data_IF_282234431415
#
_entry.id   IF_282234431415
#
_cell.length_a   1.000
_cell.length_b   1.000
_cell.length_c   1.000
_cell.angle_alpha   90.00
_cell.angle_beta   90.00
_cell.angle_gamma   90.00
#
_symmetry.space_group_name_H-M   'P 1'
#
loop_
_entity.id
_entity.type
_entity.pdbx_description
1 polymer ?
#
# COMPACT_ATOMS: atom_id res chain seq x y z
N UNK A 1 -51.71 -4.17 -5.10
CA UNK A 1 -50.67 -3.70 -5.97
C UNK A 1 -50.00 -3.69 -4.90
N UNK A 2 -49.06 -4.60 -4.90
CA UNK A 2 -47.84 -4.72 -3.58
C UNK A 2 -47.05 -3.82 -4.18
N UNK A 3 -46.90 -2.31 -3.55
CA UNK A 3 -45.96 -1.49 -3.12
C UNK A 3 -44.52 -2.13 -2.41
N UNK A 4 -44.44 -3.64 -3.06
CA UNK A 4 -42.92 -4.26 -2.43
C UNK A 4 -41.87 -3.84 -2.74
N UNK A 5 -41.21 -2.62 -1.99
CA UNK A 5 -40.14 -2.53 -1.46
C UNK A 5 -39.32 -2.16 -2.90
N UNK A 6 -38.75 -1.40 -3.18
CA UNK A 6 -37.73 -0.65 -3.65
C UNK A 6 -37.29 -0.23 -2.24
N UNK A 7 -37.09 -1.18 -1.04
CA UNK A 7 -35.86 -1.36 -0.36
C UNK A 7 -34.63 -1.37 -1.22
N UNK A 8 -33.99 -0.33 -0.76
CA UNK A 8 -32.44 0.38 -1.37
C UNK A 8 -31.51 -1.10 -0.55
N UNK A 9 -32.01 -2.28 -1.70
CA UNK A 9 -30.67 -3.49 -1.61
C UNK A 9 -29.52 -2.97 -2.30
N UNK A 10 -29.34 -2.12 -2.80
CA UNK A 10 -28.29 -1.57 -3.66
C UNK A 10 -26.86 -1.29 -2.82
N UNK A 11 -27.27 -0.86 -1.88
CA UNK A 11 -25.99 -0.60 -0.88
C UNK A 11 -25.62 -1.14 0.01
N UNK A 12 -24.06 -1.84 0.35
CA UNK A 12 -23.84 -2.51 1.32
C UNK A 12 -22.72 -1.21 2.14
N UNK A 13 -22.63 -1.18 3.52
CA UNK A 13 -21.82 -1.00 4.00
C UNK A 13 -21.22 -2.18 5.00
N UNK A 14 -19.93 -2.32 4.94
CA UNK A 14 -19.56 -3.38 5.65
C UNK A 14 -17.94 -2.07 6.66
N UNK A 15 -18.30 -2.25 8.00
CA UNK A 15 -16.99 -1.63 9.09
C UNK A 15 -16.55 -2.78 9.09
N UNK A 16 -15.08 -3.46 8.50
CA UNK A 16 -14.16 -4.47 8.46
C UNK A 16 -13.84 -4.47 10.13
N UNK A 17 -12.58 -3.02 10.08
CA UNK A 17 -12.46 -2.62 11.65
C UNK A 17 -12.55 -1.41 11.94
N UNK A 18 -12.81 -1.30 13.26
CA UNK A 18 -12.86 0.13 13.86
C UNK A 18 -12.06 0.31 15.28
N UNK A 19 -11.05 0.82 14.63
CA UNK A 19 -9.85 1.89 15.70
C UNK A 19 -9.27 0.55 16.44
N UNK A 20 -9.20 -0.85 15.41
CA UNK A 20 -8.31 -1.76 15.81
C UNK A 20 -6.85 -1.41 16.38
N UNK A 21 -6.01 -2.03 17.20
CA UNK A 21 -4.72 -2.02 17.48
C UNK A 21 -3.79 -2.79 16.10
N UNK A 22 -3.08 -2.01 15.43
CA UNK A 22 -1.76 -2.59 15.02
C UNK A 22 -0.29 -2.13 15.29
N UNK A 23 -0.29 -3.38 16.05
CA UNK A 23 1.26 -3.03 16.75
C UNK A 23 2.34 -4.55 16.86
N UNK A 24 3.42 -4.19 17.38
CA UNK A 24 4.25 -5.63 17.45
C UNK A 24 4.34 -5.36 19.19
N UNK A 25 3.65 -6.47 19.04
CA UNK A 25 3.63 -7.50 20.76
C UNK A 25 3.82 -8.74 20.96
N UNK A 26 5.05 -9.19 21.06
CA UNK A 26 5.18 -10.98 20.34
C UNK A 26 4.75 -10.98 21.40
N UNK A 27 4.69 -10.84 22.65
CA UNK A 27 4.22 -11.87 24.19
C UNK A 27 2.87 -12.01 23.92
N UNK A 28 2.43 -10.98 23.89
CA UNK A 28 0.71 -11.26 23.99
C UNK A 28 0.14 -11.48 22.38
N UNK A 29 0.71 -11.08 21.25
CA UNK A 29 0.05 -11.57 19.99
C UNK A 29 1.58 -12.83 19.25
N UNK A 30 1.62 -13.88 19.54
CA UNK A 30 2.38 -14.83 18.55
C UNK A 30 2.28 -14.65 17.12
N UNK A 31 2.67 -14.72 16.43
CA UNK A 31 3.08 -15.56 14.65
C UNK A 31 1.38 -15.56 14.07
N UNK A 32 0.72 -15.97 15.02
CA UNK A 32 -0.85 -16.29 14.67
C UNK A 32 -1.41 -16.39 15.62
N UNK A 33 -2.60 -15.41 15.64
CA UNK A 33 -3.50 -15.25 16.87
C UNK A 33 -5.20 -15.41 16.35
N UNK A 34 -5.59 -16.29 16.68
CA UNK A 34 -6.81 -16.97 16.37
C UNK A 34 -7.82 -15.50 16.71
N UNK A 35 -9.26 -15.86 15.48
CA UNK A 35 -10.67 -14.51 16.07
C UNK A 35 -10.84 -14.27 17.43
N UNK A 36 -10.63 -13.42 17.54
CA UNK A 36 -11.61 -12.94 18.86
C UNK A 36 -12.57 -12.64 18.79
N UNK A 37 -13.14 -11.94 19.67
CA UNK A 37 -15.15 -11.83 19.65
C UNK A 37 -15.49 -10.97 18.52
N UNK A 38 -14.57 -10.33 17.94
CA UNK A 38 -14.82 -9.11 16.79
C UNK A 38 -14.47 -10.16 15.39
N UNK A 39 -13.82 -10.40 15.51
CA UNK A 39 -13.20 -12.06 14.38
C UNK A 39 -12.06 -11.22 14.09
N UNK A 40 -11.70 -10.56 14.59
CA UNK A 40 -10.57 -10.14 14.30
C UNK A 40 -9.06 -11.08 14.50
N UNK A 41 -8.34 -11.65 13.27
CA UNK A 41 -7.22 -12.22 13.46
C UNK A 41 -6.19 -11.49 13.36
N UNK A 42 -5.00 -12.10 14.05
CA UNK A 42 -3.70 -11.16 13.77
C UNK A 42 -2.35 -12.11 13.27
N UNK A 43 -1.84 -11.74 12.82
CA UNK A 43 -0.63 -12.28 12.32
C UNK A 43 0.61 -11.65 12.45
N UNK A 44 2.00 -11.69 12.60
CA UNK A 44 2.77 -11.14 12.65
C UNK A 44 3.04 -10.51 14.08
N UNK A 45 3.12 -11.03 15.11
CA UNK A 45 3.14 -10.29 16.09
C UNK A 45 2.05 -8.88 16.05
N UNK A 46 0.83 -9.11 15.62
CA UNK A 46 -0.07 -8.04 15.83
C UNK A 46 0.34 -6.78 14.81
N UNK A 47 1.17 -7.20 13.76
CA UNK A 47 1.23 -6.14 12.51
C UNK A 47 0.81 -6.40 11.38
N UNK A 48 0.00 -7.42 11.63
CA UNK A 48 -1.51 -7.77 10.55
C UNK A 48 -2.67 -8.03 11.12
N UNK A 49 -3.87 -7.11 10.89
CA UNK A 49 -4.49 -7.32 11.07
C UNK A 49 -5.64 -8.07 9.64
N UNK A 50 -6.79 -9.05 10.46
CA UNK A 50 -7.03 -9.84 9.18
C UNK A 50 -8.52 -9.72 10.08
N UNK A 51 -9.53 -10.19 8.24
CA UNK A 51 -11.01 -10.51 8.80
C UNK A 51 -11.23 -11.05 7.87
N UNK A 52 -12.42 -12.05 8.14
CA UNK A 52 -13.29 -12.35 7.09
C UNK A 52 -14.61 -11.45 6.74
N UNK A 53 -14.92 -11.17 5.53
CA UNK A 53 -15.98 -10.21 5.39
C UNK A 53 -16.90 -11.27 4.67
N UNK A 54 -18.23 -11.12 4.34
CA UNK A 54 -19.63 -11.27 3.58
C UNK A 54 -20.11 -10.34 2.88
N UNK A 55 -20.14 -10.82 1.34
CA UNK A 55 -20.90 -9.53 0.65
C UNK A 55 -22.10 -10.27 0.22
N UNK A 56 -23.30 -9.83 -0.08
CA UNK A 56 -24.58 -10.26 -0.83
C UNK A 56 -24.19 -10.87 -2.05
N UNK A 57 -24.94 -11.93 -2.87
CA UNK A 57 -24.75 -11.90 -4.39
C UNK A 57 -25.21 -10.65 -5.24
N UNK A 58 -24.55 -9.84 -5.37
CA UNK A 58 -25.31 -8.97 -6.41
C UNK A 58 -25.42 -9.19 -7.81
N UNK A 59 -26.63 -8.87 -8.00
CA UNK A 59 -27.20 -9.07 -9.67
C UNK A 59 -27.03 -8.04 -10.84
N UNK A 60 -26.36 -6.74 -10.26
CA UNK A 60 -26.43 -5.99 -10.98
C UNK A 60 -24.86 -5.03 -10.95
N UNK A 61 -24.52 -4.58 -11.90
CA UNK A 61 -22.71 -3.87 -11.71
C UNK A 61 -22.69 -3.12 -10.36
N UNK A 62 -21.60 -3.02 -10.08
CA UNK A 62 -21.35 -2.45 -8.50
C UNK A 62 -20.26 -1.50 -8.77
N UNK A 63 -19.80 -0.04 -7.90
CA UNK A 63 -19.03 0.17 -7.59
C UNK A 63 -18.85 -0.06 -6.29
N UNK A 64 -17.14 -0.63 -6.05
CA UNK A 64 -16.80 -0.23 -4.35
C UNK A 64 -15.81 0.62 -4.36
N UNK A 65 -15.85 0.88 -3.09
CA UNK A 65 -15.00 2.39 -2.26
C UNK A 65 -14.56 1.31 -0.61
N UNK A 66 -13.02 1.79 -0.99
CA UNK A 66 -12.50 1.54 0.65
C UNK A 66 -11.87 2.65 0.52
N UNK A 67 -12.20 2.79 2.40
CA UNK A 67 -11.71 3.50 2.97
C UNK A 67 -11.50 3.22 4.24
N UNK A 68 -9.98 4.15 4.77
CA UNK A 68 -9.14 3.41 5.66
C UNK A 68 -9.03 4.87 6.65
N UNK A 69 -8.73 4.59 7.68
CA UNK A 69 -8.62 5.46 8.60
C UNK A 69 -7.49 5.44 9.78
N UNK A 70 -6.80 5.84 9.97
CA UNK A 70 -5.43 5.77 11.27
C UNK A 70 -4.73 6.61 11.65
N UNK A 71 -5.09 6.89 12.62
CA UNK A 71 -3.93 7.53 14.05
C UNK A 71 -2.96 6.61 14.93
N UNK A 72 -1.79 7.33 15.07
CA UNK A 72 -0.65 6.89 15.74
C UNK A 72 -1.60 6.54 17.35
N UNK A 73 -0.92 5.60 17.88
CA UNK A 73 -1.27 5.13 19.27
C UNK A 73 0.01 4.97 20.34
N UNK A 74 1.30 5.98 19.47
CA UNK A 74 2.47 6.07 20.12
C UNK A 74 3.80 5.83 19.47
N UNK A 75 3.34 5.13 18.22
CA UNK A 75 4.54 4.70 17.18
C UNK A 75 4.54 6.16 16.38
N UNK A 76 5.85 6.79 16.42
CA UNK A 76 6.09 8.16 16.08
C UNK A 76 6.57 8.10 14.13
N UNK A 77 6.83 7.25 13.69
CA UNK A 77 7.11 7.49 11.80
C UNK A 77 6.39 6.95 11.52
N UNK A 78 6.68 7.79 10.39
CA UNK A 78 6.44 7.01 8.80
C UNK A 78 6.30 5.68 8.51
N UNK A 79 5.30 5.57 8.25
CA UNK A 79 5.63 3.27 7.85
C UNK A 79 4.82 3.30 7.06
N UNK A 80 5.15 2.28 6.27
CA UNK A 80 4.70 1.76 5.24
C UNK A 80 3.24 0.63 5.59
N UNK A 81 2.02 0.79 4.72
CA UNK A 81 0.87 0.02 4.96
C UNK A 81 0.64 -0.32 4.09
N UNK A 82 -0.13 -1.65 4.21
CA UNK A 82 -0.72 -2.51 3.26
C UNK A 82 -2.47 -2.82 3.67
N UNK A 83 -2.89 -2.73 2.57
CA UNK A 83 -4.60 -2.90 2.57
C UNK A 83 -4.84 -4.26 1.91
N UNK A 84 -4.96 -5.40 2.52
CA UNK A 84 -5.05 -6.58 1.17
C UNK A 84 -6.28 -7.82 1.25
N UNK A 85 -6.12 -8.11 0.28
CA UNK A 85 -6.91 -9.20 0.50
C UNK A 85 -6.11 -10.52 -0.15
N UNK A 86 -6.76 -11.60 0.46
CA UNK A 86 -6.00 -13.27 0.31
C UNK A 86 -6.59 -13.83 -1.03
N UNK A 87 -5.72 -14.00 -2.02
CA UNK A 87 -6.62 -14.34 -3.12
C UNK A 87 -7.16 -16.15 -2.96
N UNK A 88 -8.36 -16.28 -3.05
CA UNK A 88 -8.89 -17.25 -3.31
C UNK A 88 -8.64 -18.79 -3.80
N UNK A 89 -8.09 -18.16 -5.35
CA UNK A 89 -7.64 -19.36 -5.57
C UNK A 89 -6.08 -19.47 -5.00
N UNK A 90 -5.65 -18.85 -3.75
CA UNK A 90 -4.45 -19.43 -3.26
C UNK A 90 -4.56 -20.50 -2.27
N UNK A 91 -3.85 -21.37 -2.59
CA UNK A 91 -4.39 -22.68 -1.21
C UNK A 91 -2.84 -22.28 -0.15
N UNK A 92 -1.99 -21.60 -0.17
CA UNK A 92 -0.70 -21.17 0.23
C UNK A 92 -1.02 -19.87 0.39
N UNK A 93 -1.52 -19.31 1.57
CA UNK A 93 -1.47 -17.45 1.77
C UNK A 93 -0.89 -17.47 3.30
N UNK A 94 -0.93 -16.03 3.65
CA UNK A 94 -0.50 -15.61 4.76
C UNK A 94 -1.01 -16.06 6.40
N UNK A 95 -2.22 -16.18 5.89
CA UNK A 95 -2.50 -16.94 7.22
C UNK A 95 -2.51 -18.12 7.44
N UNK A 96 -2.32 -19.36 6.85
CA UNK A 96 -1.84 -20.83 6.73
C UNK A 96 -0.30 -20.50 7.07
N UNK A 97 0.62 -19.90 6.35
CA UNK A 97 2.11 -19.73 6.45
C UNK A 97 2.42 -19.43 8.30
N UNK A 98 1.49 -18.18 8.73
CA UNK A 98 1.55 -17.55 10.08
C UNK A 98 1.02 -18.92 11.03
N UNK A 99 0.28 -19.27 10.62
CA UNK A 99 -0.22 -20.68 11.52
C UNK A 99 0.85 -21.93 11.70
N UNK A 100 1.94 -22.17 10.85
CA UNK A 100 3.12 -22.63 10.16
C UNK A 100 2.09 -23.71 9.32
N UNK A 101 0.93 -24.29 9.00
CA UNK A 101 0.37 -24.96 8.20
C UNK A 101 1.00 -25.16 7.02
N UNK A 102 1.83 -23.67 6.42
CA UNK A 102 2.04 -23.92 5.08
C UNK A 102 3.50 -23.16 5.39
N UNK A 103 4.10 -23.62 3.93
CA UNK A 103 5.21 -22.73 4.01
C UNK A 103 5.46 -22.29 1.84
N UNK A 104 5.96 -20.85 1.68
CA UNK A 104 5.44 -20.28 0.35
C UNK A 104 6.87 -21.31 -0.28
N UNK A 105 5.88 -21.55 -1.49
CA UNK A 105 6.89 -22.80 -2.71
C UNK A 105 8.30 -22.38 -2.80
N UNK A 106 8.66 -23.00 -3.14
CA UNK A 106 10.45 -23.19 -3.75
C UNK A 106 10.74 -22.37 -4.86
N UNK A 107 11.03 -21.68 -4.90
CA UNK A 107 11.40 -21.04 -6.69
C UNK A 107 12.97 -21.12 -7.21
N UNK A 108 12.72 -21.67 -8.20
CA UNK A 108 13.87 -22.09 -9.18
C UNK A 108 14.82 -20.72 -9.28
N UNK A 109 15.63 -21.38 -8.24
CA UNK A 109 16.94 -20.09 -7.79
C UNK A 109 17.94 -19.23 -8.93
N UNK A 110 17.43 -20.51 -9.92
CA UNK A 110 18.20 -20.19 -11.25
C UNK A 110 17.39 -19.55 -12.52
N UNK A 111 16.65 -19.33 -12.13
CA UNK A 111 15.16 -18.70 -12.72
C UNK A 111 14.93 -17.32 -11.79
N UNK A 112 14.55 -17.29 -10.45
CA UNK A 112 13.77 -16.55 -9.82
C UNK A 112 14.63 -16.44 -8.37
N UNK A 113 16.14 -16.14 -8.71
CA UNK A 113 16.24 -16.25 -7.79
C UNK A 113 16.24 -15.42 -6.52
N UNK A 114 15.79 -15.44 -5.18
CA UNK A 114 15.61 -14.52 -4.04
C UNK A 114 14.06 -14.31 -4.27
N UNK A 115 13.56 -14.63 -4.73
CA UNK A 115 11.53 -14.53 -5.37
C UNK A 115 10.81 -14.91 -4.49
N UNK A 116 11.51 -15.71 -3.34
CA UNK A 116 10.08 -16.51 -2.58
C UNK A 116 9.45 -15.65 -2.12
N UNK A 117 7.95 -15.97 -2.15
CA UNK A 117 6.63 -15.20 -1.95
C UNK A 117 6.27 -14.21 -2.47
N UNK A 118 6.74 -14.12 -3.58
CA UNK A 118 6.79 -12.48 -4.47
C UNK A 118 6.09 -12.84 -5.45
N UNK A 119 6.49 -13.89 -6.04
CA UNK A 119 5.68 -14.19 -7.84
C UNK A 119 4.91 -15.83 -7.25
N UNK A 120 3.87 -15.96 -8.53
CA UNK A 120 2.91 -17.25 -8.34
C UNK A 120 4.19 -17.95 -7.67
N UNK A 121 3.62 -19.04 -7.33
CA UNK A 121 4.27 -20.91 -7.43
C UNK A 121 3.11 -22.04 -6.83
N UNK A 122 3.54 -23.42 -6.92
CA UNK A 122 2.87 -24.06 -6.14
C UNK A 122 1.85 -23.97 -5.63
N UNK A 123 0.57 -24.04 -6.23
CA UNK A 123 -0.49 -23.52 -4.69
C UNK A 123 -0.87 -22.08 -4.16
N UNK A 124 0.33 -21.54 -4.65
CA UNK A 124 0.34 -20.08 -4.34
C UNK A 124 0.39 -18.90 -5.71
N UNK A 125 -0.83 -17.95 -4.73
CA UNK A 125 -0.81 -17.02 -5.68
C UNK A 125 -0.64 -15.36 -4.72
N UNK A 126 0.38 -14.46 -5.09
CA UNK A 126 0.46 -13.65 -4.41
C UNK A 126 -0.45 -12.65 -3.91
N UNK A 127 -0.51 -12.19 -2.37
CA UNK A 127 -1.38 -11.37 -2.00
C UNK A 127 -1.92 -10.29 -2.76
N UNK A 128 -3.00 -9.95 -3.14
CA UNK A 128 -3.31 -8.82 -3.65
C UNK A 128 -3.82 -7.32 -2.86
N UNK A 129 -2.56 -6.86 -3.22
CA UNK A 129 -3.09 -5.53 -3.00
C UNK A 129 -4.37 -4.17 -2.89
N UNK A 130 -4.93 -3.70 -2.02
CA UNK A 130 -6.32 -3.15 -2.47
C UNK A 130 -5.76 -1.54 -2.06
N UNK A 131 -4.98 -1.23 -1.33
CA UNK A 131 -4.64 0.17 -1.09
C UNK A 131 -3.47 0.04 -0.10
N UNK A 132 -2.43 1.30 -0.93
CA UNK A 132 -1.14 1.17 -0.54
C UNK A 132 -0.98 2.70 0.48
N UNK A 133 -0.71 2.88 1.41
CA UNK A 133 -0.61 4.05 2.40
C UNK A 133 0.87 3.75 3.29
N UNK A 134 1.12 5.20 3.61
CA UNK A 134 2.08 5.58 4.31
C UNK A 134 1.72 6.64 5.67
N UNK A 135 1.62 6.01 6.97
CA UNK A 135 1.22 7.13 8.05
C UNK A 135 1.94 7.78 8.30
N UNK A 136 1.72 9.10 8.85
CA UNK A 136 2.08 10.12 8.65
C UNK A 136 2.96 10.06 10.37
N UNK A 137 3.76 10.98 10.70
CA UNK A 137 4.87 11.41 11.71
C UNK A 137 3.73 11.65 13.00
N UNK A 138 2.94 10.65 13.56
CA UNK A 138 2.56 10.68 15.19
C UNK A 138 0.98 11.60 15.19
N UNK A 139 0.71 11.41 13.85
CA UNK A 139 -0.92 12.07 13.79
C UNK A 139 -1.99 11.44 14.44
N UNK A 140 -2.52 12.02 15.64
CA UNK A 140 -3.26 11.93 16.80
C UNK A 140 -2.94 11.42 17.55
N UNK A 141 -2.06 10.80 18.31
CA UNK A 141 -1.35 10.63 19.29
C UNK A 141 -0.17 11.96 20.13
N UNK A 142 0.77 12.35 19.00
CA UNK A 142 1.66 13.68 19.19
C UNK A 142 0.93 14.91 18.77
N UNK A 143 -0.92 14.91 18.60
CA UNK A 143 -1.43 16.00 18.13
C UNK A 143 -2.02 17.13 18.87
N UNK A 144 -1.90 16.57 19.93
CA UNK A 144 -1.83 17.41 21.23
C UNK A 144 -1.27 18.84 21.41
N UNK A 145 -1.76 20.33 21.26
CA UNK A 145 -0.94 21.58 22.00
C UNK A 145 -0.52 20.98 22.95
N UNK A 146 -0.48 20.66 23.90
CA UNK A 146 -0.03 20.08 25.20
C UNK A 146 1.48 19.15 25.38
N UNK A 147 1.02 18.24 24.17
CA UNK A 147 2.46 17.84 23.86
C UNK A 147 3.71 18.63 23.68
N UNK A 148 5.22 18.18 24.65
CA UNK A 148 6.46 19.35 24.27
C UNK A 148 6.91 18.76 23.00
N UNK A 149 6.69 17.40 22.16
CA UNK A 149 7.40 17.63 20.41
C UNK A 149 6.79 18.27 20.04
N UNK A 150 4.99 18.07 19.59
CA UNK A 150 4.25 19.05 18.81
C UNK A 150 4.56 20.49 18.53
N UNK A 151 4.41 20.80 20.38
CA UNK A 151 4.76 22.32 20.25
C UNK A 151 6.18 22.78 20.16
N UNK A 152 6.98 22.11 19.57
CA UNK A 152 8.19 22.43 19.67
C UNK A 152 8.25 22.17 18.12
N UNK A 153 7.98 21.69 17.02
CA UNK A 153 8.16 21.55 15.55
C UNK A 153 6.96 21.71 14.93
N UNK A 154 6.14 22.82 16.17
CA UNK A 154 4.95 23.26 15.13
C UNK A 154 5.31 24.28 13.98
N UNK A 155 5.41 24.34 12.70
CA UNK A 155 5.58 25.43 11.80
C UNK A 155 4.89 26.71 12.18
N UNK A 156 4.77 27.75 11.83
CA UNK A 156 4.00 29.17 11.67
C UNK A 156 2.91 28.99 11.49
N UNK A 157 2.28 28.52 10.52
CA UNK A 157 1.28 28.28 9.15
C UNK A 157 0.50 26.81 9.49
N UNK A 158 1.13 26.04 10.76
CA UNK A 158 0.00 25.14 11.22
C UNK A 158 -1.14 25.60 12.04
N UNK A 159 -2.11 26.02 12.14
CA UNK A 159 -3.08 26.33 13.14
C UNK A 159 -3.55 25.12 14.23
N UNK A 160 -3.80 23.96 13.43
CA UNK A 160 -4.19 22.86 14.08
C UNK A 160 -3.38 21.59 13.25
N UNK A 161 -2.98 20.52 14.23
CA UNK A 161 -2.75 19.42 14.03
C UNK A 161 -4.29 18.35 13.63
N UNK A 162 -4.00 17.90 12.97
CA UNK A 162 -5.13 16.60 12.50
C UNK A 162 -5.16 15.41 13.81
N UNK A 163 -6.16 14.75 13.81
CA UNK A 163 -6.15 13.57 14.98
C UNK A 163 -6.02 12.20 13.94
N UNK A 164 -6.19 12.28 12.81
CA UNK A 164 -6.32 10.88 12.21
C UNK A 164 -5.90 11.08 10.53
N UNK A 165 -5.63 10.50 9.89
CA UNK A 165 -5.60 10.77 8.06
C UNK A 165 -6.42 9.61 7.89
N UNK A 166 -7.19 9.73 6.74
CA UNK A 166 -8.34 9.50 6.22
C UNK A 166 -8.02 9.21 4.49
N UNK A 167 -8.19 7.97 3.93
CA UNK A 167 -7.93 7.64 2.14
C UNK A 167 -9.48 7.13 1.69
N UNK A 168 -9.54 7.71 0.69
CA UNK A 168 -10.46 6.66 -0.19
C UNK A 168 -10.15 6.66 -1.53
N UNK A 169 -9.80 5.50 -1.57
CA UNK A 169 -9.99 4.52 -3.32
C UNK A 169 -11.02 3.80 -4.05
N UNK A 170 -11.21 3.70 -4.96
CA UNK A 170 -12.56 2.83 -5.75
C UNK A 170 -11.48 2.00 -6.19
N UNK A 171 -11.84 0.89 -5.85
CA UNK A 171 -11.29 -0.66 -6.01
C UNK A 171 -12.29 -1.89 -7.06
N UNK A 172 -13.17 -0.75 -7.65
CA UNK A 172 -14.21 -1.99 -8.30
C UNK A 172 -13.86 -2.59 -9.31
N UNK A 173 -12.65 -2.70 -9.77
CA UNK A 173 -11.42 -3.39 -10.34
C UNK A 173 -11.00 -5.03 -10.08
N UNK A 174 -11.60 -4.63 -8.15
CA UNK A 174 -10.89 -5.99 -7.71
C UNK A 174 -12.22 -6.35 -6.97
N UNK A 175 -12.99 -6.13 -7.38
CA UNK A 175 -13.93 -7.04 -7.11
C UNK A 175 -14.20 -8.84 -6.83
N UNK A 176 -14.08 -9.22 -8.15
CA UNK A 176 -13.83 -10.47 -7.95
C UNK A 176 -13.00 -10.89 -6.55
N UNK A 177 -12.31 -10.35 -6.21
CA UNK A 177 -11.50 -10.92 -5.15
C UNK A 177 -12.19 -10.89 -3.97
N UNK A 178 -13.25 -9.90 -3.94
CA UNK A 178 -13.61 -9.57 -2.30
C UNK A 178 -15.31 -10.41 -2.91
N UNK A 179 -15.77 -10.63 -4.05
CA UNK A 179 -16.93 -11.07 -4.01
C UNK A 179 -17.21 -12.77 -2.94
N UNK A 180 -18.81 -12.65 -2.67
CA UNK A 180 -19.41 -13.37 -1.66
C UNK A 180 -18.50 -13.41 0.00
N UNK A 181 -17.17 -14.17 -0.33
CA UNK A 181 -16.30 -14.48 1.19
C UNK A 181 -15.07 -14.12 0.49
N UNK A 182 -14.71 -13.06 1.86
CA UNK A 182 -13.15 -12.62 1.70
C UNK A 182 -12.41 -12.64 3.02
N UNK A 183 -10.95 -13.10 2.81
CA UNK A 183 -10.25 -12.05 4.37
C UNK A 183 -9.49 -11.12 3.97
N UNK A 184 -9.62 -9.68 4.55
CA UNK A 184 -9.72 -8.91 4.04
C UNK A 184 -8.58 -8.19 5.74
N UNK A 185 -7.13 -7.35 5.11
CA UNK A 185 -6.78 -7.35 6.11
C UNK A 185 -5.86 -5.45 5.95
N UNK A 186 -5.16 -5.52 7.21
CA UNK A 186 -4.41 -4.14 6.95
C UNK A 186 -3.18 -4.79 7.37
N UNK A 187 -1.76 -4.38 6.97
CA UNK A 187 -0.46 -4.86 7.72
C UNK A 187 0.27 -3.38 7.89
N UNK A 188 0.95 -3.24 8.85
CA UNK A 188 1.71 -1.71 8.77
C UNK A 188 3.18 -2.60 9.74
N UNK A 189 4.09 -1.91 8.63
CA UNK A 189 5.64 -2.13 9.44
C UNK A 189 5.93 -1.32 10.62
N UNK A 190 4.82 -1.67 11.17
CA UNK A 190 5.41 -1.00 12.76
C UNK A 190 6.57 -2.16 13.38
N UNK A 191 6.66 -1.82 14.40
CA UNK A 191 7.76 -2.29 15.73
C UNK A 191 7.82 -1.98 17.04
N UNK A 192 6.38 -1.02 17.02
CA UNK A 192 6.82 -0.30 18.51
C UNK A 192 5.41 -1.06 19.27
N UNK A 193 5.29 -1.77 20.42
CA UNK A 193 4.28 -2.28 21.04
C UNK A 193 3.00 -1.05 21.28
N UNK A 194 3.25 -0.02 20.64
CA UNK A 194 2.19 0.84 21.15
C UNK A 194 1.24 0.64 19.77
N UNK A 195 2.34 0.94 18.54
CA UNK A 195 1.40 0.86 17.26
C UNK A 195 0.42 1.95 16.80
N UNK A 196 -0.21 1.38 16.19
CA UNK A 196 -1.52 2.75 15.62
C UNK A 196 -2.77 1.69 15.81
N UNK A 197 -3.67 2.80 15.70
CA UNK A 197 -5.06 2.11 15.37
C UNK A 197 -5.61 2.54 13.80
N UNK A 198 -6.35 1.51 13.12
CA UNK A 198 -6.98 1.53 12.15
C UNK A 198 -8.06 1.10 12.09
N UNK A 199 -8.69 1.75 10.88
CA UNK A 199 -10.44 1.32 10.79
C UNK A 199 -10.12 1.59 9.16
N UNK A 200 -11.17 0.12 8.77
CA UNK A 200 -11.29 -0.17 7.28
C UNK A 200 -13.04 -0.12 7.11
N UNK A 201 -13.40 0.49 5.88
CA UNK A 201 -14.84 0.33 5.73
C UNK A 201 -14.69 0.41 4.32
N UNK A 202 -15.94 -0.62 3.70
CA UNK A 202 -15.96 -1.31 2.57
C UNK A 202 -17.38 -0.52 1.94
N UNK A 203 -17.75 0.13 1.34
CA UNK A 203 -19.40 0.66 0.56
C UNK A 203 -19.05 0.11 -0.68
N UNK A 204 -20.33 -0.86 -0.98
CA UNK A 204 -20.89 -1.25 -2.58
C UNK A 204 -21.70 -0.93 -2.99
N UNK A 205 -21.75 -0.31 -4.02
CA UNK A 205 -23.11 0.13 -4.45
C UNK A 205 -23.45 -0.50 -5.69
N UNK A 206 -25.02 -0.79 -5.54
CA UNK A 206 -25.24 -2.02 -6.61
C UNK A 206 -25.90 -0.80 -7.94
N UNK A 207 -25.69 -1.40 -8.95
CA UNK A 207 -26.46 -0.14 -9.83
C UNK A 207 -27.86 -0.63 -10.03
N UNK A 208 -28.46 0.92 -9.83
CA UNK A 208 -30.20 1.17 -9.65
C UNK A 208 -30.74 0.51 -11.45
N UNK A 209 -30.11 0.72 -12.29
CA UNK A 209 -30.39 0.59 -13.90
C UNK A 209 -30.52 -1.11 -13.89
N UNK A 210 -31.49 -1.30 -14.41
CA UNK A 210 -31.94 -2.94 -14.47
C UNK A 210 -31.16 -3.78 -15.26
N UNK A 211 -30.86 -3.25 -16.37
CA UNK A 211 -30.31 -3.45 -17.54
C UNK A 211 -28.44 -3.37 -17.70
N UNK A 212 -28.13 -2.89 -16.54
CA UNK A 212 -26.74 -2.94 -15.83
C UNK A 212 -26.73 -3.68 -15.57
N UNK A 213 -26.01 -5.42 -16.18
CA UNK A 213 -25.55 -6.53 -15.82
C UNK A 213 -24.09 -6.09 -15.55
N UNK A 214 -24.23 -7.18 -14.46
CA UNK A 214 -22.96 -7.52 -13.68
C UNK A 214 -21.59 -7.69 -14.45
N UNK A 215 -20.64 -7.24 -14.91
CA UNK A 215 -19.57 -7.52 -15.90
C UNK A 215 -18.98 -8.47 -15.28
N UNK A 216 -18.29 -9.41 -16.26
CA UNK A 216 -17.13 -10.70 -15.53
C UNK A 216 -15.99 -9.86 -15.58
N UNK A 217 -15.63 -9.24 -14.40
CA UNK A 217 -14.67 -8.84 -14.14
C UNK A 217 -13.32 -9.62 -14.07
N UNK A 218 -12.01 -10.14 -13.96
CA UNK A 218 -11.07 -10.80 -13.53
C UNK A 218 -9.91 -10.04 -13.12
N UNK A 219 -9.39 -10.61 -11.99
CA UNK A 219 -7.75 -9.83 -11.71
C UNK A 219 -6.94 -10.97 -11.46
N UNK A 220 -5.90 -10.76 -12.35
CA UNK A 220 -4.12 -11.82 -11.89
C UNK A 220 -3.07 -11.37 -10.83
N UNK A 221 -3.26 -11.33 -9.97
CA UNK A 221 -1.80 -10.97 -9.84
C UNK A 221 -0.90 -11.26 -9.97
N UNK A 222 0.55 -11.04 -10.39
CA UNK A 222 1.55 -11.29 -11.14
C UNK A 222 2.54 -11.09 -9.71
N UNK A 223 3.13 -9.94 -9.16
CA UNK A 223 4.01 -10.00 -8.22
C UNK A 223 3.57 -8.94 -6.79
N UNK A 224 3.97 -9.39 -5.61
CA UNK A 224 3.97 -8.37 -4.80
C UNK A 224 5.16 -8.65 -3.86
N UNK A 225 5.70 -7.54 -3.63
CA UNK A 225 7.13 -7.63 -2.82
C UNK A 225 6.84 -7.00 -1.53
N UNK A 226 5.62 -6.43 -1.20
CA UNK A 226 5.69 -6.14 0.43
C UNK A 226 5.94 -7.31 1.10
N UNK A 227 6.85 -6.95 2.52
CA UNK A 227 6.96 -7.81 3.12
C UNK A 227 6.05 -8.37 4.60
N UNK A 228 5.00 -8.83 3.61
CA UNK A 228 4.40 -9.08 4.99
C UNK A 228 4.99 -10.64 6.17
N UNK A 229 5.27 -11.56 5.77
CA UNK A 229 5.62 -12.34 6.45
C UNK A 229 6.63 -12.97 5.52
N UNK A 230 8.11 -13.48 5.72
CA UNK A 230 8.89 -14.22 5.42
C UNK A 230 8.69 -14.91 3.86
N UNK A 231 8.74 -13.68 3.41
CA UNK A 231 8.61 -13.66 1.66
C UNK A 231 10.17 -13.16 1.70
N UNK A 232 10.87 -12.77 0.54
CA UNK A 232 12.14 -12.02 -0.16
C UNK A 232 12.26 -10.64 0.61
N UNK A 233 13.32 -10.59 1.20
CA UNK A 233 13.17 -8.89 1.44
C UNK A 233 13.56 -8.01 0.19
N UNK A 234 12.58 -7.08 -0.49
CA UNK A 234 12.24 -6.48 -1.30
C UNK A 234 13.66 -5.49 -1.96
N UNK A 235 14.80 -5.85 -1.60
CA UNK A 235 16.44 -5.32 -2.09
C UNK A 235 16.42 -5.76 -3.49
N UNK A 236 15.70 -6.85 -4.15
CA UNK A 236 15.90 -7.63 -5.49
C UNK A 236 16.09 -6.70 -6.32
N UNK A 237 15.65 -5.68 -6.58
CA UNK A 237 15.51 -4.52 -7.66
C UNK A 237 17.05 -4.23 -8.17
N UNK A 238 18.06 -3.40 -7.26
CA UNK A 238 18.64 -3.32 -6.66
C UNK A 238 19.96 -4.36 -7.13
N UNK A 239 19.87 -5.43 -7.45
CA UNK A 239 20.43 -6.78 -8.03
C UNK A 239 20.46 -7.05 -9.62
N UNK A 240 19.17 -6.73 -10.04
CA UNK A 240 18.81 -7.30 -11.44
C UNK A 240 17.40 -6.73 -11.77
N UNK A 241 17.31 -7.11 -12.84
CA UNK A 241 15.73 -6.69 -13.76
C UNK A 241 14.96 -7.87 -12.93
N UNK A 242 13.56 -7.78 -12.41
CA UNK A 242 12.63 -9.02 -11.97
C UNK A 242 12.16 -9.39 -12.98
N UNK A 243 12.36 -10.27 -13.21
CA UNK A 243 11.12 -10.98 -14.63
C UNK A 243 10.55 -12.70 -14.40
N UNK A 244 9.35 -12.13 -14.86
CA UNK A 244 8.89 -13.18 -14.03
C UNK A 244 7.76 -13.77 -15.51
N UNK A 245 7.79 -15.19 -15.37
CA UNK A 245 6.66 -15.72 -16.33
C UNK A 245 4.93 -15.58 -15.65
N UNK A 246 4.03 -16.21 -16.38
CA UNK A 246 2.26 -15.76 -16.02
C UNK A 246 1.88 -16.83 -17.45
N UNK A 247 1.09 -17.45 -17.06
CA UNK A 247 0.06 -18.32 -17.83
C UNK A 247 -1.12 -17.40 -17.59
N UNK A 248 -1.54 -17.17 -19.34
CA UNK A 248 -2.97 -16.72 -19.71
C UNK A 248 -4.21 -18.24 -19.65
N UNK A 249 -5.08 -18.22 -19.03
CA UNK A 249 -5.87 -19.92 -19.46
C UNK A 249 -6.30 -19.82 -20.97
N UNK A 250 -7.35 -18.09 -21.38
CA UNK A 250 -7.83 -17.99 -22.43
C UNK A 250 -7.48 -16.57 -22.65
N UNK A 251 -7.43 -16.38 -23.79
CA UNK A 251 -7.29 -14.83 -24.76
C UNK A 251 -8.64 -14.18 -23.54
N UNK A 252 -7.06 -12.75 -23.62
CA UNK A 252 -8.01 -11.84 -22.93
C UNK A 252 -7.90 -10.50 -23.47
N UNK A 253 -8.54 -9.70 -23.66
CA UNK A 253 -9.03 -8.36 -24.79
C UNK A 253 -9.32 -7.44 -23.62
N UNK A 254 -8.61 -6.47 -23.75
CA UNK A 254 -8.40 -5.00 -23.03
C UNK A 254 -8.05 -4.89 -21.94
N UNK A 255 -6.69 -5.44 -21.84
CA UNK A 255 -6.26 -6.38 -20.54
C UNK A 255 -5.15 -4.56 -20.01
N UNK A 256 -5.61 -4.03 -18.73
CA UNK A 256 -4.71 -3.33 -18.10
C UNK A 256 -3.82 -3.95 -17.23
N UNK A 257 -2.64 -3.31 -17.30
CA UNK A 257 -1.83 -3.72 -15.80
C UNK A 257 -2.24 -2.27 -15.23
N UNK A 258 -2.33 -2.99 -13.46
CA UNK A 258 -1.80 -2.02 -11.98
C UNK A 258 -0.65 -1.93 -11.49
N UNK A 259 0.00 -1.01 -11.51
CA UNK A 259 1.23 -1.26 -10.65
C UNK A 259 1.21 -0.14 -9.49
N UNK A 260 1.85 -0.68 -8.15
CA UNK A 260 1.84 0.44 -6.94
C UNK A 260 3.02 0.21 -6.82
N UNK A 261 4.02 1.34 -6.76
CA UNK A 261 5.55 1.43 -6.40
C UNK A 261 5.66 2.67 -5.28
N UNK A 262 6.67 2.57 -4.85
CA UNK A 262 7.16 3.08 -3.58
C UNK A 262 8.57 2.82 -3.38
N UNK A 263 9.50 3.93 -2.82
CA UNK A 263 10.60 3.82 -2.85
C UNK A 263 10.92 4.05 -1.17
N UNK A 264 11.72 3.06 -0.78
CA UNK A 264 12.11 2.98 0.68
C UNK A 264 13.45 3.35 0.98
N UNK A 265 13.89 4.13 2.10
CA UNK A 265 15.33 3.91 2.46
C UNK A 265 16.52 4.68 1.92
N UNK A 266 17.51 4.82 2.59
CA UNK A 266 18.65 5.43 1.85
C UNK A 266 18.83 6.73 2.67
N UNK A 267 19.83 7.09 2.92
CA UNK A 267 20.59 8.26 3.15
C UNK A 267 21.31 8.47 2.00
N UNK A 268 21.76 9.75 1.36
CA UNK A 268 22.15 10.06 0.41
C UNK A 268 22.63 9.25 -0.76
N UNK A 269 21.47 9.64 -1.71
CA UNK A 269 21.16 8.83 -3.21
C UNK A 269 20.55 7.42 -2.92
N UNK A 270 19.44 7.34 -2.08
CA UNK A 270 19.07 6.54 -1.51
C UNK A 270 17.47 6.32 -2.34
N UNK A 271 16.57 4.70 -2.21
CA UNK A 271 15.45 4.84 -3.25
C UNK A 271 14.61 5.65 -2.40
N UNK A 272 14.39 6.33 -1.40
CA UNK A 272 13.77 7.51 -1.47
C UNK A 272 13.58 8.37 -1.07
N UNK A 273 14.68 9.21 -1.28
CA UNK A 273 15.16 10.50 -1.87
C UNK A 273 15.48 11.13 -3.48
N UNK A 274 15.92 10.15 -3.96
CA UNK A 274 16.50 10.45 -5.55
C UNK A 274 15.43 9.54 -6.51
N UNK A 275 14.74 10.82 -7.42
CA UNK A 275 14.17 10.05 -8.72
C UNK A 275 14.65 9.18 -9.49
N UNK A 276 14.42 8.10 -9.31
CA UNK A 276 14.80 6.52 -9.92
C UNK A 276 13.26 6.42 -11.12
N UNK A 277 13.90 6.17 -12.10
CA UNK A 277 13.43 5.47 -13.69
C UNK A 277 12.66 3.94 -13.05
N UNK A 278 11.58 3.35 -13.01
CA UNK A 278 10.54 2.20 -13.26
C UNK A 278 10.44 2.00 -14.38
N UNK A 279 10.97 0.94 -15.39
CA UNK A 279 10.29 0.53 -16.55
C UNK A 279 9.71 -1.09 -16.84
N UNK A 280 8.41 -1.13 -16.24
CA UNK A 280 7.84 -2.07 -16.46
C UNK A 280 7.03 -2.76 -18.20
N UNK A 281 7.73 -3.82 -18.17
CA UNK A 281 6.96 -4.91 -19.65
C UNK A 281 6.10 -5.82 -19.72
N UNK A 282 5.35 -6.16 -20.92
CA UNK A 282 5.29 -7.36 -20.91
C UNK A 282 5.37 -8.04 -22.29
N UNK A 283 5.86 -9.38 -22.35
CA UNK A 283 6.11 -9.77 -23.53
C UNK A 283 7.35 -9.86 -24.32
N UNK A 284 8.39 -8.29 -23.35
CA UNK A 284 9.75 -7.44 -24.17
C UNK A 284 9.45 -6.40 -24.54
N UNK A 285 7.39 -5.82 -24.35
CA UNK A 285 6.98 -4.90 -24.74
C UNK A 285 7.11 -3.69 -23.40
N UNK A 286 8.10 -2.28 -23.37
CA UNK A 286 7.54 -1.50 -22.87
C UNK A 286 6.42 -1.03 -22.21
N UNK A 287 5.48 -0.92 -21.16
CA UNK A 287 3.99 -0.97 -20.93
C UNK A 287 3.84 0.57 -19.87
N UNK A 288 5.12 0.30 -19.08
CA UNK A 288 5.25 1.57 -18.46
C UNK A 288 6.82 2.35 -18.06
N UNK A 289 7.28 3.89 -18.38
CA UNK A 289 8.68 4.14 -18.51
C UNK A 289 8.35 5.46 -17.58
N UNK A 290 8.07 5.42 -16.28
CA UNK A 290 8.79 6.68 -15.62
C UNK A 290 9.00 6.87 -13.99
N UNK A 291 9.20 8.18 -13.82
CA UNK A 291 9.80 8.44 -12.16
C UNK A 291 8.99 7.97 -11.29
N UNK A 292 8.37 7.62 -10.71
CA UNK A 292 7.81 7.29 -9.39
C UNK A 292 8.27 8.60 -8.50
N UNK A 293 7.53 9.74 -8.56
CA UNK A 293 8.35 10.86 -7.87
C UNK A 293 6.67 11.66 -7.16
N UNK A 294 7.24 11.89 -5.89
CA UNK A 294 5.81 13.41 -5.50
C UNK A 294 6.14 13.94 -4.68
N UNK A 295 6.64 15.23 -4.93
CA UNK A 295 6.89 16.51 -4.53
C UNK A 295 5.88 17.73 -3.98
N UNK A 296 4.75 17.26 -3.78
CA UNK A 296 3.61 17.55 -3.05
C UNK A 296 3.81 17.16 -1.29
N UNK A 297 4.51 17.25 -0.93
CA UNK A 297 4.37 16.22 0.65
C UNK A 297 4.50 17.43 1.88
N UNK A 298 4.59 18.73 1.08
CA UNK A 298 4.38 19.77 2.38
C UNK A 298 2.79 20.10 2.45
N UNK A 299 2.12 19.58 1.49
CA UNK A 299 0.41 19.69 1.99
C UNK A 299 -0.19 18.50 2.96
N UNK A 300 1.04 17.94 3.39
CA UNK A 300 0.60 16.60 4.57
C UNK A 300 1.05 17.36 5.18
N UNK A 301 1.46 18.43 5.94
CA UNK A 301 2.32 18.85 7.20
C UNK A 301 1.58 18.46 8.29
N UNK A 302 0.02 18.76 8.35
CA UNK A 302 -0.69 18.75 9.33
C UNK A 302 -1.04 17.86 9.68
N UNK A 303 -0.67 16.46 9.08
CA UNK A 303 -0.71 15.26 9.81
C UNK A 303 0.63 14.61 10.29
N UNK A 304 1.66 15.64 10.45
CA UNK A 304 2.67 15.44 11.11
C UNK A 304 3.41 15.67 12.03
N UNK A 305 2.78 15.91 13.18
CA UNK A 305 3.13 16.69 14.07
C UNK A 305 4.61 16.07 14.59
N UNK A 306 4.95 14.82 14.67
CA UNK A 306 6.05 14.25 15.35
C UNK A 306 7.46 14.33 14.28
N UNK A 307 7.17 14.78 13.19
CA UNK A 307 8.30 15.04 12.19
C UNK A 307 9.80 15.47 12.91
N UNK A 308 10.66 14.78 12.06
CA UNK A 308 12.13 15.55 12.66
C UNK A 308 12.04 16.99 11.28
N UNK A 309 12.57 17.60 12.30
CA UNK A 309 13.24 19.28 11.35
C UNK A 309 14.68 18.99 10.97
N UNK A 310 15.18 19.62 9.94
CA UNK A 310 16.46 19.79 9.24
C UNK A 310 16.54 21.15 9.64
N UNK A 311 17.93 21.51 9.80
CA UNK A 311 18.48 22.76 9.28
C UNK A 311 19.28 22.54 7.99
N UNK A 312 18.85 23.64 6.69
CA UNK A 312 19.54 23.77 5.90
C UNK A 312 20.14 25.24 5.45
N UNK A 313 21.04 25.15 5.38
CA UNK A 313 21.75 26.63 4.89
C UNK A 313 21.27 26.97 3.07
N UNK A 314 20.38 28.14 3.28
CA UNK A 314 19.76 29.34 2.62
C UNK A 314 20.81 30.22 2.34
N UNK A 315 20.36 31.35 1.61
CA UNK A 315 20.17 32.26 1.40
C UNK A 315 19.26 33.04 1.32
N UNK A 316 19.46 34.26 1.78
CA UNK A 316 17.27 34.92 1.95
C UNK A 316 18.21 36.48 1.55
N UNK A 317 17.10 37.09 0.84
CA UNK A 317 17.05 38.32 0.69
C UNK A 317 16.30 39.28 1.64
N UNK A 318 16.84 40.35 2.17
CA UNK A 318 16.05 41.45 2.38
C UNK A 318 16.88 42.69 2.47
N UNK A 319 15.96 43.49 3.01
CA UNK A 319 16.07 45.18 3.18
C UNK A 319 16.77 45.84 4.21
N UNK A 320 18.26 45.72 4.11
CA UNK A 320 19.64 46.60 5.10
C UNK A 320 19.39 47.90 5.17
N UNK A 321 20.08 48.35 6.23
CA UNK A 321 20.14 49.88 6.11
C UNK A 321 21.11 50.70 4.84
N UNK A 322 21.39 49.82 3.43
CA UNK A 322 21.89 50.18 2.73
C UNK A 322 21.48 49.75 1.01
N UNK A 323 19.93 49.47 1.48
CA UNK A 323 19.16 48.83 0.19
C UNK A 323 19.37 47.46 0.32
N UNK A 324 18.92 47.05 -1.05
CA UNK A 324 18.43 45.63 -0.90
C UNK A 324 19.83 45.01 -1.26
N UNK A 325 19.80 43.95 0.10
CA UNK A 325 21.07 42.79 -0.05
C UNK A 325 20.71 41.04 0.50
N UNK A 326 21.52 40.38 0.97
CA UNK A 326 21.15 38.93 1.11
C UNK A 326 22.42 38.62 2.29
N UNK A 327 21.65 37.54 3.01
CA UNK A 327 22.05 37.17 3.94
C UNK A 327 22.21 35.45 4.19
N UNK A 328 23.32 34.78 4.65
CA UNK A 328 23.28 33.45 4.94
C UNK A 328 22.27 33.01 6.03
N UNK A 329 21.01 32.23 6.26
CA UNK A 329 19.98 31.89 6.85
C UNK A 329 20.53 30.13 7.72
N UNK A 330 19.62 29.80 8.63
CA UNK A 330 19.40 28.50 8.65
C UNK A 330 18.18 27.88 8.28
N UNK A 331 17.74 27.52 7.53
CA UNK A 331 15.88 27.18 7.15
C UNK A 331 15.19 25.81 7.72
N UNK A 332 14.73 25.83 8.75
CA UNK A 332 14.41 24.32 9.28
C UNK A 332 13.54 24.07 8.66
N UNK A 333 13.19 22.46 8.23
CA UNK A 333 12.93 22.22 6.67
C UNK A 333 12.37 20.43 7.69
N UNK A 334 11.14 20.29 7.42
CA UNK A 334 9.80 19.38 7.95
C UNK A 334 10.77 18.36 7.13
N UNK A 335 11.20 17.31 7.52
CA UNK A 335 11.45 15.83 7.29
C UNK A 335 10.05 15.53 6.09
N UNK A 336 9.04 15.52 6.98
CA UNK A 336 7.68 14.85 6.01
C UNK A 336 7.65 15.92 4.69
N UNK A 337 8.10 17.09 4.76
CA UNK A 337 8.05 18.02 3.56
C UNK A 337 8.61 17.48 2.11
N UNK A 338 9.54 16.79 2.31
CA UNK A 338 10.58 16.58 1.16
C UNK A 338 10.14 15.51 0.58
N UNK A 339 10.41 15.59 -0.71
CA UNK A 339 9.54 14.82 -1.79
C UNK A 339 10.90 13.26 -1.70
N UNK A 340 9.86 12.52 -2.14
CA UNK A 340 9.89 11.04 -2.11
C UNK A 340 9.44 10.27 -3.10
N UNK A 341 10.35 8.89 -3.75
CA UNK A 341 10.01 8.41 -4.73
C UNK A 341 8.30 7.57 -4.73
N UNK A 342 7.32 8.29 -4.91
CA UNK A 342 5.86 8.44 -5.00
C UNK A 342 5.05 8.12 -3.89
N UNK A 343 5.50 8.36 -3.19
CA UNK A 343 4.82 8.97 -1.76
C UNK A 343 5.17 10.04 -0.61
N UNK A 344 4.71 10.46 0.45
CA UNK A 344 4.52 11.55 1.52
C UNK A 344 4.26 10.99 2.74
N UNK A 345 4.70 10.71 3.97
CA UNK A 345 4.07 10.88 4.74
C UNK A 345 2.50 11.22 5.74
N UNK A 346 1.63 10.86 5.40
CA UNK A 346 0.08 10.65 5.25
C UNK A 346 -0.27 10.32 4.29
N UNK A 347 0.25 10.31 3.03
CA UNK A 347 -0.42 9.92 1.84
C UNK A 347 -1.02 8.39 1.74
N UNK A 348 -1.58 8.32 1.03
CA UNK A 348 -2.11 6.68 0.19
C UNK A 348 -1.43 6.79 -1.32
N UNK A 349 -1.27 5.47 -1.89
CA UNK A 349 -0.32 5.27 -3.17
C UNK A 349 -1.38 5.00 -3.93
N UNK A 350 -1.63 5.73 -5.58
CA UNK A 350 -2.33 5.20 -6.28
C UNK A 350 -1.91 3.72 -7.27
N UNK A 351 -2.24 3.44 -8.06
CA UNK A 351 -1.79 2.58 -9.24
C UNK A 351 -1.65 3.19 -10.07
N UNK A 352 -0.59 2.79 -10.66
CA UNK A 352 -0.48 3.51 -12.50
C UNK A 352 -0.75 2.53 -13.28
N UNK A 353 -1.80 3.25 -13.77
CA UNK A 353 -2.10 2.28 -14.86
C UNK A 353 -1.50 1.94 -16.51
N UNK A 354 -1.49 1.01 -17.07
CA UNK A 354 -0.77 0.88 -18.28
C UNK A 354 -2.09 -0.07 -18.82
N UNK A 355 -2.31 0.42 -20.34
CA UNK A 355 -3.28 -0.49 -21.35
C UNK A 355 -2.39 -1.58 -21.89
N UNK A 356 -2.32 -2.65 -21.62
CA UNK A 356 -1.61 -3.63 -22.07
C UNK A 356 -2.12 -4.33 -23.23
N UNK A 357 -3.55 -4.27 -23.95
CA UNK A 357 -4.52 -4.92 -25.03
C UNK A 357 -4.77 -6.23 -25.15
N UNK A 358 -4.59 -6.81 -25.93
CA UNK A 358 -5.19 -7.88 -25.85
C UNK A 358 -3.94 -9.39 -25.60
N UNK A 359 -4.33 -9.82 -24.51
CA UNK A 359 -3.31 -11.40 -24.30
C UNK A 359 -4.00 -12.68 -25.28
N UNK A 360 -2.92 -13.49 -25.91
CA UNK A 360 -3.32 -14.62 -25.84
C UNK A 360 -3.19 -15.60 -24.77
N UNK A 361 -4.36 -16.60 -24.80
CA UNK A 361 -3.98 -18.34 -24.13
C UNK A 361 -2.44 -18.37 -24.41
N UNK A 362 -1.53 -18.83 -23.24
CA UNK A 362 -0.23 -19.42 -23.03
C UNK A 362 0.21 -18.67 -22.33
N UNK A 363 1.30 -18.31 -22.22
CA UNK A 363 2.58 -18.21 -21.24
C UNK A 363 2.75 -16.69 -22.05
N UNK A 364 3.30 -15.85 -21.19
CA UNK A 364 3.73 -14.59 -21.17
C UNK A 364 5.03 -14.09 -20.31
N UNK A 365 5.53 -12.79 -20.26
CA UNK A 365 6.14 -12.65 -19.64
C UNK A 365 6.01 -11.18 -19.19
N UNK A 366 6.72 -11.22 -17.42
CA UNK A 366 6.56 -9.73 -16.87
C UNK A 366 7.80 -8.96 -16.35
N UNK A 367 8.41 -8.16 -16.49
CA UNK A 367 9.12 -7.68 -16.37
C UNK A 367 9.27 -5.79 -15.57
N UNK A 368 10.34 -6.20 -14.49
CA UNK A 368 9.83 -4.70 -13.61
C UNK A 368 11.34 -4.57 -13.46
N UNK A 369 12.07 -3.52 -13.88
CA UNK A 369 13.43 -2.68 -14.56
C UNK A 369 13.40 -1.59 -13.68
N UNK A 370 14.45 -1.38 -12.96
CA UNK A 370 14.93 -0.16 -12.15
C UNK A 370 16.20 0.26 -12.08
N UNK A 371 16.70 0.48 -13.48
CA UNK A 371 18.23 0.60 -12.89
C UNK A 371 18.93 1.08 -12.09
N UNK A 372 18.88 1.92 -11.58
CA UNK A 372 19.26 3.24 -10.41
C UNK A 372 18.80 2.66 -8.76
N UNK A 373 17.87 1.91 -9.06
CA UNK A 373 17.59 1.39 -7.43
C UNK A 373 19.35 1.09 -6.44
N UNK A 374 19.19 1.56 -5.31
CA UNK A 374 20.15 1.54 -4.81
C UNK A 374 21.01 -0.31 -4.17
N UNK A 375 22.19 -0.03 -4.44
CA UNK A 375 22.65 -1.15 -4.06
C UNK A 375 22.60 -1.53 -2.79
N UNK A 376 22.25 -2.47 -1.94
CA UNK A 376 22.58 -3.02 -0.75
C UNK A 376 24.28 -2.62 -0.16
N UNK A 377 24.09 -1.85 0.74
CA UNK A 377 24.77 -1.72 1.54
C UNK A 377 24.50 -1.69 3.07
N UNK A 378 25.61 -3.18 3.67
CA UNK A 378 25.55 -3.33 5.17
C UNK A 378 24.38 -3.52 5.97
N UNK A 379 24.00 -1.99 6.65
CA UNK A 379 22.79 -1.67 7.16
C UNK A 379 21.82 -0.67 6.55
N UNK A 380 21.82 -0.50 5.28
CA UNK A 380 21.57 0.57 4.57
C UNK A 380 20.13 -1.00 4.07
N UNK A 381 18.75 -0.31 4.82
CA UNK A 381 17.66 -0.90 4.41
C UNK A 381 16.78 -0.29 3.08
N UNK A 382 17.70 -0.26 1.95
CA UNK A 382 16.95 0.29 0.49
C UNK A 382 16.35 -0.89 -0.02
N UNK A 383 14.83 -0.01 -0.44
CA UNK A 383 14.12 -1.20 -0.95
C UNK A 383 13.00 -0.64 -1.82
N UNK A 384 12.29 -1.26 -2.85
CA UNK A 384 11.35 -1.15 -3.49
C UNK A 384 9.99 -1.83 -3.08
N UNK A 385 9.05 -1.54 -3.02
CA UNK A 385 7.49 -2.22 -2.21
C UNK A 385 6.91 -1.95 -3.92
N UNK A 386 6.49 -2.89 -4.19
CA UNK A 386 6.54 -3.07 -6.18
C UNK A 386 4.78 -3.98 -5.80
N UNK A 387 3.38 -3.54 -5.94
CA UNK A 387 2.11 -4.46 -6.73
C UNK A 387 1.95 -4.37 -7.80
N UNK A 388 1.72 -5.68 -8.31
CA UNK A 388 1.75 -5.67 -10.20
C UNK A 388 0.30 -6.78 -10.44
N UNK A 389 -0.38 -5.94 -11.16
CA UNK A 389 -1.78 -7.21 -10.97
C UNK A 389 -2.72 -6.52 -12.54
N UNK A 390 -3.10 -7.60 -13.11
CA UNK A 390 -3.73 -7.53 -13.96
C UNK A 390 -5.44 -7.48 -14.04
N UNK A 391 -6.06 -6.62 -14.89
CA UNK A 391 -7.67 -6.63 -14.34
C UNK A 391 -8.32 -6.35 -15.90
N UNK A 392 -8.90 -6.94 -16.11
CA UNK A 392 -9.45 -7.13 -17.71
C UNK A 392 -11.45 -7.65 -17.18
N UNK A 393 -12.01 -7.51 -18.37
CA UNK A 393 -13.51 -8.43 -18.21
C UNK A 393 -13.79 -8.91 -19.64
N UNK A 394 -14.69 -10.09 -19.40
CA UNK A 394 -14.39 -11.50 -20.13
C UNK A 394 -15.99 -10.93 -20.57
#
# INVERSE_FOLDING_TARGET
GSEMCIRDRGNTHIQVFDKTPVCFRPDSFPNYTPANADGVIRLVNGRIILKKITLPDYKRDVDVTLKVTVASNGDRWDKSGSCFVLPKESVINLMNIAEGKRAFPAVDSTKYEKMIGIVPGQDYVPTLELMRFMTPFGVGYYSSDNDSLSSKRRPVYIPKWEKSVTWVQDITDLYPALEREAYVGIYIDTWTAEGYVASMELDVKESKITCDVMPERRVKPLMNTVYYIGQTYPDIFSRKDVVMDFDMPKAAKNVRLKYIVTGHGGHSGGDEFVEKRNIVSVDGKEVLNFIPWRDDCASFRRFNPATGVWLIPRVAAYIGDKGYTTKEIEEPLASSDLSRSNWCPGSDVMPEEAVIGDLSAGKHSFKVSIPEAQQVDGNKLNHWLVSAYLVWEE
#
